data_IF_189524108992
#
_entry.id   IF_189524108992
#
_cell.length_a   1.000
_cell.length_b   1.000
_cell.length_c   1.000
_cell.angle_alpha   90.00
_cell.angle_beta   90.00
_cell.angle_gamma   90.00
#
_symmetry.space_group_name_H-M   'P 1'
#
loop_
_entity.id
_entity.type
_entity.pdbx_description
1 polymer ?
#
# COMPACT_ATOMS: atom_id res chain seq x y z
N UNK A 1 5.03 13.69 4.63
CA UNK A 1 5.29 12.81 5.90
C UNK A 1 5.32 11.10 5.27
N UNK A 2 6.25 10.63 5.63
CA UNK A 2 6.99 9.43 4.68
C UNK A 2 6.98 7.93 5.74
N UNK A 3 5.90 8.04 6.47
CA UNK A 3 5.15 6.86 7.59
C UNK A 3 3.49 6.49 7.57
N UNK A 4 3.39 5.38 7.59
CA UNK A 4 2.14 5.20 7.79
C UNK A 4 1.97 4.74 9.22
N UNK A 5 0.92 5.61 10.13
CA UNK A 5 0.83 5.66 11.31
C UNK A 5 0.12 4.45 11.71
N UNK A 6 0.37 3.43 12.66
CA UNK A 6 -0.59 2.20 13.25
C UNK A 6 -0.93 3.26 14.50
N UNK A 7 -2.70 2.81 14.32
CA UNK A 7 -3.38 3.11 15.76
C UNK A 7 -4.11 2.36 16.36
N UNK A 8 -3.84 1.90 17.63
CA UNK A 8 -4.44 0.68 18.39
C UNK A 8 -5.28 1.35 19.26
N UNK A 9 -6.40 0.76 19.80
CA UNK A 9 -7.63 0.62 20.94
C UNK A 9 -6.78 0.32 22.06
N UNK A 10 -6.41 1.39 22.99
CA UNK A 10 -5.51 1.26 24.28
C UNK A 10 -7.13 1.88 25.35
N UNK A 11 -7.44 1.40 26.58
CA UNK A 11 -8.49 1.97 27.38
C UNK A 11 -9.23 2.84 26.36
N UNK A 12 -10.19 2.39 25.57
CA UNK A 12 -11.62 2.81 25.06
C UNK A 12 -10.63 4.11 23.77
N UNK A 13 -9.69 4.58 23.61
CA UNK A 13 -9.20 5.45 22.53
C UNK A 13 -8.51 4.65 21.95
N UNK A 14 -7.56 5.04 20.10
CA UNK A 14 -6.89 4.92 19.78
C UNK A 14 -5.94 5.79 19.95
N UNK A 15 -4.69 4.99 20.25
CA UNK A 15 -3.47 5.38 20.38
C UNK A 15 -2.50 5.34 19.31
N UNK A 16 -1.90 5.99 18.71
CA UNK A 16 -0.55 5.74 18.25
C UNK A 16 0.46 4.64 18.38
N UNK A 17 0.81 3.83 17.79
CA UNK A 17 1.70 2.79 18.15
C UNK A 17 2.82 2.83 17.43
N UNK A 18 3.64 3.93 17.85
CA UNK A 18 5.08 4.30 17.35
C UNK A 18 5.92 2.95 17.15
N UNK A 19 5.91 2.21 17.71
CA UNK A 19 6.65 0.60 17.50
C UNK A 19 6.08 -0.27 16.21
N UNK A 20 4.98 0.31 16.24
CA UNK A 20 4.10 -0.18 14.97
C UNK A 20 4.30 0.52 13.39
N UNK A 21 4.79 1.80 13.59
CA UNK A 21 4.84 2.56 12.62
C UNK A 21 5.95 1.96 11.43
N UNK A 22 5.79 2.37 10.09
CA UNK A 22 6.27 1.66 8.99
C UNK A 22 6.77 2.71 8.17
N UNK A 23 8.25 3.14 8.05
CA UNK A 23 8.73 3.94 7.63
C UNK A 23 8.59 3.53 5.78
N UNK A 24 7.97 4.50 5.34
CA UNK A 24 8.02 4.31 3.37
C UNK A 24 9.24 4.69 3.33
N UNK A 25 9.22 4.77 1.73
CA UNK A 25 10.74 5.66 0.94
C UNK A 25 10.44 6.99 1.07
N UNK A 26 12.03 7.28 1.65
CA UNK A 26 11.87 8.53 1.87
C UNK A 26 12.51 9.85 0.85
N UNK A 27 13.17 9.63 -0.13
CA UNK A 27 14.01 9.55 -1.57
C UNK A 27 13.22 10.30 -2.48
N UNK A 28 11.79 10.09 -2.28
CA UNK A 28 11.22 10.94 -3.19
C UNK A 28 10.22 12.29 -3.29
N UNK A 29 10.70 13.10 -4.17
CA UNK A 29 10.02 14.54 -4.15
C UNK A 29 8.75 14.42 -4.29
N UNK A 30 7.98 13.22 -5.47
CA UNK A 30 7.29 13.39 -5.62
C UNK A 30 5.96 13.99 -4.74
N UNK A 31 5.16 14.79 -4.99
CA UNK A 31 3.42 14.73 -3.98
C UNK A 31 2.44 13.46 -4.41
N UNK A 32 1.31 12.92 -2.97
CA UNK A 32 1.20 12.25 -3.57
C UNK A 32 -0.58 13.00 -3.98
N UNK A 33 -1.46 11.85 -5.16
CA UNK A 33 -2.13 12.42 -6.00
C UNK A 33 -3.37 11.74 -5.16
N UNK A 34 -4.61 11.82 -4.57
CA UNK A 34 -5.49 10.88 -4.11
C UNK A 34 -6.29 10.65 -4.57
N UNK A 35 -5.94 9.75 -5.88
CA UNK A 35 -7.05 9.36 -6.87
C UNK A 35 -6.60 7.52 -6.49
N UNK A 36 -5.91 7.01 -5.75
CA UNK A 36 -5.51 5.59 -5.68
C UNK A 36 -5.90 5.29 -4.28
N UNK A 37 -7.20 4.35 -4.31
CA UNK A 37 -7.83 3.75 -3.10
C UNK A 37 -6.68 2.94 -2.25
N UNK A 38 -7.28 2.95 -0.89
CA UNK A 38 -6.92 2.05 0.11
C UNK A 38 -7.46 0.73 -0.05
N UNK A 39 -6.36 -0.43 -0.79
CA UNK A 39 -7.45 -1.47 -0.63
C UNK A 39 -7.22 -2.28 0.17
N UNK A 40 -7.79 -2.73 1.03
CA UNK A 40 -7.45 -4.35 1.76
C UNK A 40 -8.21 -5.60 1.41
N UNK A 41 -7.19 -6.72 1.32
CA UNK A 41 -7.50 -7.93 1.11
C UNK A 41 -7.72 -8.80 2.08
N UNK A 42 -8.80 -8.84 3.18
CA UNK A 42 -9.10 -9.85 4.27
C UNK A 42 -8.61 -11.16 4.16
N UNK A 43 -8.83 -11.73 3.00
CA UNK A 43 -8.80 -13.07 2.38
C UNK A 43 -6.88 -13.14 2.44
N UNK A 44 -6.29 -12.88 2.51
CA UNK A 44 -4.33 -12.25 2.22
C UNK A 44 -4.46 -11.77 3.00
N UNK A 45 -5.12 -11.03 4.11
CA UNK A 45 -3.90 -10.08 5.25
C UNK A 45 -2.92 -9.02 4.62
N UNK A 46 -3.32 -8.53 3.56
CA UNK A 46 -2.71 -7.60 2.30
C UNK A 46 -3.35 -6.31 2.72
N UNK A 47 -2.41 -4.82 2.67
CA UNK A 47 -3.37 -3.97 2.19
C UNK A 47 -2.22 -2.91 1.28
N UNK A 48 -3.11 -2.76 0.40
CA UNK A 48 -2.19 -2.04 -0.93
C UNK A 48 -2.58 -0.23 -0.80
N UNK A 49 -1.21 0.36 -0.55
CA UNK A 49 -1.34 1.63 -0.64
C UNK A 49 -1.02 2.40 -1.71
N UNK A 50 -0.91 3.52 -2.26
CA UNK A 50 0.33 4.34 -2.87
C UNK A 50 0.71 5.67 -2.16
N UNK A 51 1.84 6.04 -2.05
CA UNK A 51 2.15 6.73 -1.58
C UNK A 51 3.36 7.27 -2.68
N UNK A 52 3.11 8.55 -3.19
CA UNK A 52 3.98 9.14 -4.14
C UNK A 52 3.72 8.32 -5.38
N UNK A 53 5.01 7.92 -5.71
CA UNK A 53 5.15 7.06 -7.18
C UNK A 53 5.16 5.37 -6.95
N UNK A 54 5.63 5.24 -5.41
CA UNK A 54 5.57 3.42 -5.09
C UNK A 54 3.63 3.29 -5.14
N UNK A 55 3.33 1.78 -5.03
CA UNK A 55 2.27 1.45 -4.84
C UNK A 55 3.14 -0.16 -3.72
N UNK A 56 2.58 0.29 -2.68
CA UNK A 56 2.78 -0.78 -1.04
C UNK A 56 2.19 -2.03 -1.62
N UNK A 57 2.63 -2.93 -1.35
CA UNK A 57 2.17 -4.18 -0.88
C UNK A 57 2.59 -4.70 0.50
N UNK A 58 1.46 -4.13 1.71
CA UNK A 58 1.81 -4.18 2.99
C UNK A 58 1.06 -5.33 2.98
N UNK A 59 1.72 -6.45 4.20
CA UNK A 59 1.35 -7.62 4.74
C UNK A 59 0.86 -7.31 6.38
N UNK A 60 -0.23 -8.07 6.44
CA UNK A 60 -0.76 -8.36 8.07
C UNK A 60 0.18 -9.23 8.54
N UNK A 61 1.20 -9.68 10.13
CA UNK A 61 1.28 -10.99 10.02
C UNK A 61 0.58 -11.49 11.10
N UNK A 62 0.77 -12.77 11.68
CA UNK A 62 -0.45 -13.56 12.43
C UNK A 62 -0.12 -12.83 13.92
N UNK A 63 1.15 -11.77 14.09
CA UNK A 63 1.13 -11.46 15.78
C UNK A 63 0.48 -9.92 15.28
N UNK A 64 0.17 -9.68 14.30
CA UNK A 64 -0.69 -8.51 14.58
C UNK A 64 0.05 -7.58 13.95
N UNK A 65 1.54 -7.72 13.49
CA UNK A 65 2.57 -6.64 13.11
C UNK A 65 2.13 -6.48 11.74
N UNK A 66 2.61 -5.12 10.59
CA UNK A 66 2.41 -4.88 9.48
C UNK A 66 3.75 -4.95 8.90
N UNK A 67 4.00 -5.39 7.51
CA UNK A 67 5.50 -5.29 7.33
C UNK A 67 5.09 -5.20 5.70
N UNK A 68 5.62 -3.96 4.81
CA UNK A 68 6.21 -3.82 3.46
C UNK A 68 6.67 -5.40 2.87
N UNK A 69 5.90 -5.93 2.17
CA UNK A 69 5.89 -7.22 1.44
C UNK A 69 6.88 -7.07 0.25
N UNK A 70 6.14 -5.98 -0.48
CA UNK A 70 6.99 -5.26 -1.72
C UNK A 70 6.38 -3.96 -1.82
N UNK A 71 7.15 -3.24 -2.75
CA UNK A 71 6.84 -1.90 -3.45
C UNK A 71 7.24 -2.07 -5.11
N UNK A 72 6.03 -1.48 -5.41
CA UNK A 72 6.20 -1.11 -7.24
C UNK A 72 6.28 0.67 -7.19
N UNK A 73 7.57 0.77 -8.17
CA UNK A 73 7.90 2.06 -8.58
C UNK A 73 6.69 2.35 -9.82
N UNK A 74 5.68 3.12 -10.23
CA UNK A 74 5.32 3.52 -11.02
C UNK A 74 6.04 4.15 -11.88
N UNK A 75 6.78 5.41 -11.43
CA UNK A 75 7.23 5.98 -11.83
C UNK A 75 6.71 7.25 -12.65
N UNK A 76 5.87 7.34 -11.44
CA UNK A 76 4.35 8.76 -12.32
C UNK A 76 3.90 9.43 -11.18
N UNK A 77 3.10 10.23 -10.74
CA UNK A 77 2.32 10.97 -9.90
C UNK A 77 1.11 10.84 -9.73
N UNK A 78 0.80 9.85 -10.94
CA UNK A 78 -0.84 9.97 -11.12
C UNK A 78 -0.73 8.96 -11.44
N UNK A 79 -1.63 7.70 -10.75
CA UNK A 79 -2.29 6.12 -11.53
C UNK A 79 -3.28 5.92 -10.49
N UNK A 80 -4.11 5.37 -11.29
CA UNK A 80 -5.72 4.77 -10.46
C UNK A 80 -5.71 3.30 -10.94
N UNK A 81 -5.73 2.62 -9.96
CA UNK A 81 -5.71 1.49 -9.54
C UNK A 81 -7.01 0.25 -8.55
N UNK A 82 -6.51 -0.75 -8.62
CA UNK A 82 -7.68 -2.25 -7.65
C UNK A 82 -7.19 -3.01 -8.11
N UNK A 83 -7.57 -4.34 -7.20
CA UNK A 83 -7.40 -5.90 -7.12
C UNK A 83 -8.58 -6.27 -8.45
N UNK A 84 -8.24 -7.18 -8.55
CA UNK A 84 -9.08 -8.19 -9.54
C UNK A 84 -9.90 -9.04 -8.07
N UNK A 85 -10.40 -9.30 -8.24
CA UNK A 85 -12.48 -9.56 -7.40
C UNK A 85 -11.51 -11.27 -6.37
N UNK A 86 -10.51 -11.81 -7.31
CA UNK A 86 -10.32 -12.65 -6.18
C UNK A 86 -8.63 -12.31 -5.54
N UNK A 87 -8.38 -11.27 -5.71
CA UNK A 87 -7.30 -10.67 -5.17
C UNK A 87 -5.68 -11.20 -5.68
N UNK A 88 -5.75 -11.61 -6.49
CA UNK A 88 -4.43 -12.22 -7.24
C UNK A 88 -3.91 -11.31 -8.01
N UNK A 89 -4.06 -10.28 -8.31
CA UNK A 89 -3.43 -9.24 -9.58
C UNK A 89 -4.07 -7.92 -8.67
N UNK A 90 -3.28 -6.65 -8.70
CA UNK A 90 -2.93 -5.45 -8.60
C UNK A 90 -3.38 -5.11 -10.55
N UNK A 91 -4.45 -3.99 -10.62
CA UNK A 91 -4.86 -3.29 -12.38
C UNK A 91 -4.61 -2.01 -11.66
N UNK A 92 -3.89 -1.24 -12.71
CA UNK A 92 -3.51 -0.06 -12.60
C UNK A 92 -3.54 0.76 -13.86
N UNK A 93 -3.00 1.87 -14.04
CA UNK A 93 -2.69 2.52 -14.86
C UNK A 93 -1.98 3.07 -15.27
N UNK A 94 -0.69 2.41 -15.89
CA UNK A 94 0.62 2.43 -16.16
C UNK A 94 1.16 3.59 -17.02
N UNK A 95 1.09 4.95 -16.18
CA UNK A 95 1.35 6.33 -17.40
C UNK A 95 2.68 6.17 -17.99
N UNK A 96 3.47 5.33 -17.60
CA UNK A 96 4.92 5.26 -18.40
C UNK A 96 4.48 4.70 -19.97
N UNK A 97 3.64 3.65 -20.00
CA UNK A 97 3.50 3.01 -21.46
C UNK A 97 1.35 3.18 -22.05
N UNK A 98 0.73 4.33 -21.02
CA UNK A 98 -0.16 4.87 -21.35
C UNK A 98 -0.98 3.35 -21.49
N UNK A 99 -0.63 2.51 -20.97
CA UNK A 99 -1.87 1.32 -20.75
C UNK A 99 -2.51 0.82 -19.29
N UNK A 100 -3.05 -0.18 -19.14
CA UNK A 100 -3.28 -1.04 -18.16
C UNK A 100 -2.20 -2.00 -18.01
N UNK A 101 -1.27 -2.14 -16.91
CA UNK A 101 -0.94 -3.25 -15.97
C UNK A 101 -1.21 -4.14 -15.20
N UNK A 102 -1.08 -5.11 -14.94
CA UNK A 102 -1.30 -6.28 -13.76
C UNK A 102 -0.09 -6.30 -12.73
N UNK A 103 -0.03 -6.44 -11.62
CA UNK A 103 1.25 -6.93 -11.26
C UNK A 103 0.75 -7.99 -10.06
N UNK A 104 1.30 -9.17 -9.96
CA UNK A 104 0.75 -10.17 -9.30
C UNK A 104 1.35 -10.01 -7.82
N UNK A 105 0.21 -10.54 -6.85
CA UNK A 105 -0.02 -9.91 -5.66
C UNK A 105 0.62 -11.60 -5.29
N UNK A 106 1.69 -12.31 -4.52
CA UNK A 106 2.28 -13.08 -4.67
C UNK A 106 1.96 -13.53 -3.19
N UNK A 107 1.60 -14.72 -3.18
CA UNK A 107 0.82 -15.89 -1.88
C UNK A 107 2.15 -16.60 -0.70
N UNK A 108 3.63 -15.95 -1.10
CA UNK A 108 4.32 -16.58 -0.18
C UNK A 108 3.99 -16.21 1.12
#
# INVERSE_FOLDING_TARGET
>A
MNDILIFELQNGVFKQNSNKTITLIKKDEYEDNDLFPIINNKDRNIILIRHKRHIYLIRQLKDGTFNIYTSLDCQTHKSNGTKTNNGQYLVFLDNKYEIYSSYEILNK
#
